data_IF_620642868988
#
_entry.id   IF_620642868988
#
_cell.length_a   1.000
_cell.length_b   1.000
_cell.length_c   1.000
_cell.angle_alpha   90.00
_cell.angle_beta   90.00
_cell.angle_gamma   90.00
#
_symmetry.space_group_name_H-M   'P 1'
#
loop_
_entity.id
_entity.type
_entity.pdbx_description
1 polymer ?
#
# COMPACT_ATOMS: atom_id res chain seq x y z
N UNK A 1 -17.78 -0.59 -28.56
CA UNK A 1 -17.63 1.12 -28.53
C UNK A 1 -16.38 1.23 -28.82
N UNK A 2 -15.80 2.02 -29.19
CA UNK A 2 -14.40 2.38 -29.81
C UNK A 2 -13.67 2.87 -28.51
N UNK A 3 -12.44 3.36 -28.43
CA UNK A 3 -11.71 3.80 -27.72
C UNK A 3 -10.16 4.32 -28.46
N UNK A 4 -9.65 5.22 -27.61
CA UNK A 4 -8.00 5.51 -28.25
C UNK A 4 -7.44 5.39 -26.76
N UNK A 5 -6.09 4.55 -27.19
CA UNK A 5 -5.10 4.51 -25.75
C UNK A 5 -4.14 5.48 -26.35
N UNK A 6 -3.28 6.20 -25.04
CA UNK A 6 -2.15 7.25 -24.95
C UNK A 6 -1.46 6.46 -24.10
N UNK A 7 -0.44 5.92 -24.89
CA UNK A 7 0.91 5.65 -24.16
C UNK A 7 1.38 6.82 -22.78
N UNK A 8 1.35 8.03 -23.56
CA UNK A 8 1.84 9.38 -21.89
C UNK A 8 1.38 9.49 -21.17
N UNK A 9 -0.03 9.37 -21.21
CA UNK A 9 -1.07 9.52 -20.31
C UNK A 9 -1.65 8.21 -19.42
N UNK A 10 -0.34 7.07 -19.96
CA UNK A 10 -1.12 5.49 -19.85
C UNK A 10 -2.94 5.19 -19.60
N UNK A 11 -3.20 5.66 -20.52
CA UNK A 11 -5.27 5.85 -20.17
C UNK A 11 -5.97 5.67 -21.94
N UNK A 12 -7.18 5.34 -21.43
CA UNK A 12 -8.49 5.32 -22.93
C UNK A 12 -9.27 6.25 -22.88
N UNK A 13 -9.00 6.64 -23.78
CA UNK A 13 -10.20 8.09 -23.93
C UNK A 13 -11.17 7.47 -25.23
N UNK A 14 -12.71 7.60 -24.31
CA UNK A 14 -13.54 7.27 -25.39
C UNK A 14 -13.57 8.14 -26.92
N UNK A 15 -13.75 7.48 -28.22
CA UNK A 15 -14.09 7.99 -28.93
C UNK A 15 -15.18 8.82 -29.31
N UNK A 16 -16.53 8.49 -28.83
CA UNK A 16 -17.62 9.51 -28.42
C UNK A 16 -17.32 10.35 -27.47
N UNK A 17 -16.67 10.76 -27.01
CA UNK A 17 -16.20 11.69 -26.53
C UNK A 17 -15.10 12.85 -26.82
N UNK A 18 -14.76 12.54 -28.06
CA UNK A 18 -13.19 13.06 -28.46
C UNK A 18 -13.70 14.73 -29.04
N UNK A 19 -14.97 15.36 -29.50
CA UNK A 19 -15.16 16.86 -29.64
C UNK A 19 -15.09 17.35 -28.39
N UNK A 20 -15.33 16.97 -27.30
CA UNK A 20 -15.01 17.43 -25.82
C UNK A 20 -13.39 17.08 -25.77
N UNK A 21 -12.88 16.70 -25.74
CA UNK A 21 -11.52 15.96 -25.44
C UNK A 21 -10.70 17.58 -26.42
N UNK A 22 -10.88 17.58 -27.53
CA UNK A 22 -10.48 18.52 -28.07
C UNK A 22 -10.62 19.63 -28.10
N UNK A 23 -12.07 20.22 -27.65
CA UNK A 23 -12.26 21.62 -27.03
C UNK A 23 -11.29 22.39 -25.99
N UNK A 24 -11.00 21.35 -24.87
CA UNK A 24 -10.43 21.22 -23.87
C UNK A 24 -8.43 21.20 -24.32
N UNK A 25 -8.04 20.75 -25.45
CA UNK A 25 -7.09 20.54 -25.87
C UNK A 25 -6.32 19.13 -25.28
N UNK A 26 -7.79 18.12 -24.72
CA UNK A 26 -7.19 16.99 -24.09
C UNK A 26 -6.94 15.90 -24.64
N UNK A 27 -7.25 16.28 -26.18
CA UNK A 27 -7.39 14.75 -27.20
C UNK A 27 -6.01 14.13 -27.39
N UNK A 28 -5.57 12.91 -27.18
CA UNK A 28 -4.40 12.80 -27.18
C UNK A 28 -3.60 12.70 -28.21
N UNK A 29 -2.66 13.08 -28.55
CA UNK A 29 -1.71 13.13 -30.18
C UNK A 29 -0.57 11.68 -30.50
N UNK A 30 -0.41 11.37 -29.00
CA UNK A 30 0.21 9.62 -29.39
C UNK A 30 -0.97 9.01 -29.48
N UNK A 31 -1.99 8.72 -29.39
CA UNK A 31 -2.93 7.81 -29.34
C UNK A 31 -3.62 7.14 -30.61
N UNK A 32 -3.45 5.87 -30.07
CA UNK A 32 -3.88 4.27 -30.76
C UNK A 32 -5.14 3.82 -30.43
N UNK A 33 -5.92 3.42 -32.00
CA UNK A 33 -7.10 3.16 -31.66
C UNK A 33 -7.21 1.81 -31.23
N UNK A 34 -8.10 1.85 -30.86
CA UNK A 34 -8.16 -0.05 -30.16
C UNK A 34 -9.77 -0.37 -29.96
N UNK A 35 -10.07 -1.07 -29.75
CA UNK A 35 -11.38 -2.27 -29.74
C UNK A 35 -11.87 -1.72 -28.14
N UNK A 36 -12.91 -2.36 -27.58
CA UNK A 36 -13.87 -2.53 -26.46
C UNK A 36 -12.67 -3.67 -25.74
N UNK A 37 -12.84 -5.18 -26.09
CA UNK A 37 -12.24 -5.78 -25.91
C UNK A 37 -11.03 -5.73 -25.16
N UNK A 38 -9.78 -4.87 -25.77
CA UNK A 38 -8.55 -3.81 -25.36
C UNK A 38 -8.90 -3.11 -23.72
N UNK A 39 -9.71 -2.37 -24.34
CA UNK A 39 -10.09 -1.77 -22.96
C UNK A 39 -10.38 -2.35 -21.81
N UNK A 40 -11.86 -3.50 -21.96
CA UNK A 40 -12.18 -3.98 -20.80
C UNK A 40 -11.15 -5.33 -20.39
N UNK A 41 -10.14 -5.49 -21.29
CA UNK A 41 -8.87 -6.36 -20.26
C UNK A 41 -7.76 -5.65 -19.91
N UNK A 42 -7.99 -4.35 -20.21
CA UNK A 42 -6.62 -3.55 -19.58
C UNK A 42 -7.35 -2.46 -18.55
N UNK A 43 -8.48 -2.12 -18.30
CA UNK A 43 -8.70 -1.16 -17.62
C UNK A 43 -9.86 -2.68 -16.46
N UNK A 44 -10.09 -3.84 -16.41
CA UNK A 44 -10.60 -4.52 -15.43
C UNK A 44 -9.45 -4.92 -14.57
N UNK A 45 -9.29 -6.07 -13.62
CA UNK A 45 -8.38 -6.66 -12.66
C UNK A 45 -7.19 -6.63 -13.30
N UNK A 46 -6.12 -6.08 -12.81
CA UNK A 46 -5.00 -6.10 -13.40
C UNK A 46 -4.56 -7.54 -13.18
N UNK A 47 -4.17 -8.35 -13.74
CA UNK A 47 -3.43 -10.02 -13.21
C UNK A 47 -2.25 -9.47 -12.34
N UNK A 48 -2.31 -10.31 -11.30
CA UNK A 48 -1.08 -10.36 -10.17
C UNK A 48 0.65 -9.90 -10.49
N UNK A 49 0.98 -8.98 -10.03
CA UNK A 49 2.17 -8.58 -10.38
C UNK A 49 2.48 -8.10 -11.50
N UNK A 50 1.35 -7.43 -11.72
CA UNK A 50 1.56 -7.08 -13.57
C UNK A 50 1.03 -5.14 -13.64
N UNK A 51 1.43 -4.57 -14.44
CA UNK A 51 1.09 -3.53 -14.70
C UNK A 51 0.83 -3.15 -15.80
N UNK A 52 -0.19 -2.24 -16.29
CA UNK A 52 -0.22 -1.92 -17.82
C UNK A 52 0.74 -0.43 -18.07
N UNK A 53 1.21 -0.89 -19.03
CA UNK A 53 2.52 -0.32 -19.83
C UNK A 53 2.14 -0.06 -21.32
N UNK A 54 2.69 1.18 -22.16
CA UNK A 54 2.63 0.75 -23.46
C UNK A 54 3.32 -0.28 -24.32
N UNK A 55 3.57 -0.56 -24.76
CA UNK A 55 4.62 -1.45 -25.79
C UNK A 55 5.31 -0.40 -26.69
N UNK A 56 6.20 -0.82 -27.67
CA UNK A 56 6.98 -0.17 -28.71
C UNK A 56 5.89 0.23 -29.73
N UNK A 57 4.54 -0.16 -30.02
CA UNK A 57 3.89 0.26 -30.86
C UNK A 57 2.99 1.38 -30.55
N UNK A 58 2.76 1.46 -28.66
CA UNK A 58 1.92 2.79 -28.07
C UNK A 58 0.65 1.58 -27.91
N UNK A 59 0.74 0.97 -27.95
CA UNK A 59 -0.48 -0.16 -27.33
C UNK A 59 -0.52 -1.19 -26.11
N UNK A 60 -1.44 -0.64 -25.32
CA UNK A 60 -1.13 -1.11 -23.77
C UNK A 60 -1.14 -2.60 -23.81
N UNK A 61 0.09 -3.09 -22.40
CA UNK A 61 0.48 -4.02 -22.80
C UNK A 61 0.55 -4.71 -21.07
N UNK A 62 0.57 -6.29 -20.34
CA UNK A 62 0.84 -6.11 -19.02
C UNK A 62 2.55 -6.36 -18.71
N UNK A 63 2.69 -5.48 -18.37
CA UNK A 63 4.40 -5.46 -17.88
C UNK A 63 4.29 -6.08 -16.76
N UNK A 64 5.75 -6.73 -16.09
CA UNK A 64 5.77 -7.00 -14.80
C UNK A 64 5.74 -5.48 -13.68
N UNK A 65 5.24 -5.59 -12.81
CA UNK A 65 5.71 -4.79 -11.90
C UNK A 65 7.04 -4.74 -11.18
N UNK A 66 7.72 -3.53 -11.41
CA UNK A 66 9.61 -3.60 -10.96
C UNK A 66 9.31 -3.81 -9.48
N UNK A 67 10.53 -4.63 -9.31
CA UNK A 67 10.64 -4.78 -7.31
C UNK A 67 10.71 -3.24 -7.16
N UNK A 68 10.28 -3.07 -5.53
CA UNK A 68 10.08 -1.76 -4.98
C UNK A 68 11.87 -1.63 -4.81
N UNK A 69 11.99 -0.19 -4.14
CA UNK A 69 12.89 -0.36 -4.31
C UNK A 69 13.46 -0.35 -3.24
N UNK A 70 14.60 -0.53 -2.41
CA UNK A 70 15.03 -0.65 -0.78
C UNK A 70 14.64 0.37 0.06
N UNK A 71 14.50 1.89 -1.07
CA UNK A 71 13.83 2.74 0.32
C UNK A 71 13.00 2.43 0.48
N UNK A 72 12.24 2.04 -0.92
CA UNK A 72 10.46 1.61 -0.54
C UNK A 72 9.98 1.13 0.53
N UNK A 73 11.06 0.19 0.18
CA UNK A 73 10.82 -1.21 0.88
C UNK A 73 10.97 -0.69 2.90
N UNK A 74 12.09 0.20 3.11
CA UNK A 74 12.46 0.41 4.16
C UNK A 74 11.15 1.43 4.85
N UNK A 75 10.26 2.31 3.94
CA UNK A 75 9.78 3.07 4.44
C UNK A 75 7.93 2.19 4.62
N UNK A 76 7.80 1.02 3.73
CA UNK A 76 6.58 0.25 4.44
C UNK A 76 6.63 -0.37 5.35
N UNK A 77 8.33 -0.97 5.90
CA UNK A 77 8.66 -1.61 7.44
C UNK A 77 8.37 -0.26 8.41
N UNK A 78 8.68 0.67 8.51
CA UNK A 78 9.14 1.67 9.06
C UNK A 78 7.32 2.31 9.67
N UNK A 79 6.66 2.11 8.22
CA UNK A 79 4.60 2.30 8.46
C UNK A 79 4.43 0.92 9.57
N UNK A 80 4.73 -0.04 9.26
CA UNK A 80 4.34 -1.27 9.77
C UNK A 80 4.72 -1.46 11.45
N UNK A 81 6.17 -0.70 11.48
CA UNK A 81 6.67 -0.75 13.37
C UNK A 81 5.65 0.16 13.82
N UNK A 82 5.33 1.19 12.83
CA UNK A 82 4.25 2.45 13.77
C UNK A 82 3.10 1.74 14.00
N UNK A 83 2.63 1.24 12.77
CA UNK A 83 1.23 0.58 13.06
C UNK A 83 1.29 -0.73 14.33
N UNK A 84 2.24 -1.24 14.44
CA UNK A 84 1.74 -2.50 15.64
C UNK A 84 2.25 -1.63 17.08
N UNK A 85 3.24 -0.85 16.88
CA UNK A 85 3.46 0.13 18.04
C UNK A 85 1.98 1.03 18.24
N UNK A 86 1.20 1.29 17.75
CA UNK A 86 -0.38 1.91 17.43
C UNK A 86 -0.92 0.84 18.05
N UNK A 87 -0.81 -0.15 17.70
CA UNK A 87 -2.04 -1.24 17.90
C UNK A 87 -1.92 -1.72 19.55
N UNK A 88 -0.60 -1.62 19.61
CA UNK A 88 0.02 -2.25 21.19
C UNK A 88 -0.31 -0.98 22.50
N UNK A 89 -0.17 -0.25 21.74
CA UNK A 89 -0.62 1.27 22.49
C UNK A 89 -2.38 0.88 23.12
N UNK A 90 -2.62 0.99 21.63
CA UNK A 90 -4.36 1.07 21.90
C UNK A 90 -5.26 0.02 22.68
N UNK A 91 -4.46 -1.35 22.33
CA UNK A 91 -4.66 -2.34 23.56
C UNK A 91 -4.51 -2.15 24.86
N UNK A 92 -3.29 -1.32 25.56
CA UNK A 92 -3.06 -1.22 27.17
C UNK A 92 -3.61 0.02 27.04
N UNK A 93 -4.30 0.83 26.44
CA UNK A 93 -4.82 2.04 26.51
C UNK A 93 -6.14 1.68 27.07
N UNK A 94 -6.61 0.51 26.52
CA UNK A 94 -8.40 0.05 26.17
C UNK A 94 -8.66 -0.51 27.70
N UNK A 95 -7.56 -0.80 28.31
CA UNK A 95 -7.78 -1.87 29.71
C UNK A 95 -7.28 -0.78 30.35
N UNK A 96 -6.84 0.67 30.54
CA UNK A 96 -6.67 1.67 31.18
C UNK A 96 -5.50 1.47 32.52
N UNK A 97 -4.13 0.65 31.50
CA UNK A 97 -3.50 0.21 32.33
C UNK A 97 -2.36 0.79 32.60
N UNK A 98 -2.03 2.17 32.11
CA UNK A 98 -0.71 2.99 31.99
C UNK A 98 -1.84 3.88 33.41
N UNK A 99 -2.80 4.57 33.27
CA UNK A 99 -3.25 4.94 33.96
C UNK A 99 -3.61 4.33 35.77
N UNK A 100 -3.80 2.93 35.64
CA UNK A 100 -3.73 1.84 36.99
C UNK A 100 -2.56 2.21 37.33
N UNK A 101 -1.56 1.82 36.66
CA UNK A 101 0.04 1.44 37.02
C UNK A 101 0.64 2.98 37.46
N UNK A 102 0.11 4.29 36.94
CA UNK A 102 0.49 5.43 37.51
C UNK A 102 0.05 5.98 39.11
N UNK A 103 -1.31 5.05 39.18
CA UNK A 103 -1.78 5.67 40.38
C UNK A 103 -1.65 3.91 41.31
N UNK A 104 -0.68 3.16 41.07
CA UNK A 104 -0.51 1.91 42.10
C UNK A 104 -1.54 0.94 42.17
N UNK A 105 -2.65 0.63 41.17
CA UNK A 105 -3.64 0.04 41.38
C UNK A 105 -3.32 -1.37 40.55
N UNK A 106 -2.36 -1.02 39.58
CA UNK A 106 -2.06 -2.39 38.55
C UNK A 106 -1.33 -3.69 39.15
N UNK A 107 -2.19 -4.80 39.46
CA UNK A 107 -1.42 -5.76 40.15
C UNK A 107 -1.93 -7.31 39.64
N UNK A 108 -1.61 -8.27 40.07
CA UNK A 108 -1.95 -9.78 39.84
C UNK A 108 -1.24 -9.87 37.96
N UNK A 109 -2.29 -10.54 37.33
CA UNK A 109 -2.40 -11.09 36.14
C UNK A 109 -2.09 -10.03 35.36
N UNK A 110 -3.24 -8.62 35.47
CA UNK A 110 -3.22 -7.38 34.79
C UNK A 110 -1.86 -6.81 34.56
N UNK A 111 -0.61 -6.86 35.55
CA UNK A 111 0.55 -6.25 35.98
C UNK A 111 1.31 -7.30 35.13
N UNK A 112 1.36 -8.21 35.22
CA UNK A 112 2.52 -9.30 33.80
C UNK A 112 1.78 -9.13 32.85
N UNK A 113 0.70 -8.95 32.43
CA UNK A 113 0.25 -8.74 30.94
C UNK A 113 0.92 -7.92 30.66
N UNK A 114 0.73 -6.47 30.92
CA UNK A 114 1.09 -5.09 30.65
C UNK A 114 2.51 -4.77 30.67
N UNK A 115 3.66 -5.62 31.40
CA UNK A 115 4.44 -6.22 31.00
C UNK A 115 5.30 -6.55 30.27
N UNK A 116 4.94 -7.66 29.61
CA UNK A 116 4.76 -8.25 27.93
C UNK A 116 4.56 -7.59 27.53
N UNK A 117 3.27 -6.85 27.46
CA UNK A 117 2.79 -5.73 26.03
C UNK A 117 4.53 -4.49 26.23
N UNK A 118 4.62 -4.25 27.26
CA UNK A 118 5.72 -2.79 27.05
C UNK A 118 7.20 -4.04 27.14
N UNK A 119 7.77 -4.83 26.91
CA UNK A 119 8.70 -6.10 26.53
C UNK A 119 8.32 -5.79 25.13
N UNK A 120 7.69 -6.47 24.43
CA UNK A 120 7.19 -6.60 23.18
C UNK A 120 6.95 -4.75 22.72
N UNK A 121 6.72 -3.89 23.17
CA UNK A 121 6.83 -2.54 22.31
C UNK A 121 8.58 -2.38 22.66
N UNK A 122 9.24 -2.63 23.31
CA UNK A 122 10.99 -2.75 23.31
C UNK A 122 11.68 -3.21 22.13
N UNK A 123 11.04 -4.72 22.27
CA UNK A 123 11.68 -5.48 20.91
C UNK A 123 11.35 -4.70 19.76
N UNK A 124 9.86 -3.93 19.53
CA UNK A 124 9.16 -3.19 18.37
C UNK A 124 10.19 -2.13 18.19
N UNK A 125 10.72 -1.45 18.90
CA UNK A 125 11.78 0.09 18.93
C UNK A 125 13.07 -0.38 18.20
N UNK A 126 13.68 -2.01 19.09
CA UNK A 126 14.43 -2.13 18.59
C UNK A 126 14.65 -2.92 17.04
N UNK A 127 13.42 -2.89 16.62
CA UNK A 127 13.73 -3.47 15.10
C UNK A 127 14.51 -2.49 14.23
N UNK A 128 14.99 -2.96 13.41
CA UNK A 128 15.88 -2.26 12.66
C UNK A 128 15.12 -2.49 11.26
N UNK A 129 14.34 -1.54 10.85
CA UNK A 129 13.98 -1.24 9.10
C UNK A 129 14.81 -1.45 7.72
N UNK A 130 15.91 -0.52 8.36
CA UNK A 130 16.97 -0.70 6.95
C UNK A 130 17.21 -2.36 6.41
N UNK A 131 16.85 -3.70 7.44
CA UNK A 131 17.13 -4.77 6.60
C UNK A 131 15.74 -5.05 5.73
N UNK A 132 15.23 -3.92 5.75
CA UNK A 132 13.68 -4.95 4.75
C UNK A 132 14.19 -5.26 3.05
N UNK A 133 13.66 -6.17 3.02
CA UNK A 133 12.50 -6.83 3.13
C UNK A 133 12.61 -8.16 4.52
N UNK A 134 13.56 -8.21 4.39
CA UNK A 134 13.92 -9.20 5.13
C UNK A 134 13.89 -9.26 7.05
N UNK A 135 12.79 -8.27 7.32
CA UNK A 135 12.56 -8.36 8.85
C UNK A 135 11.64 -9.10 9.93
N UNK A 136 12.27 -10.09 10.53
CA UNK A 136 12.04 -11.02 11.64
C UNK A 136 10.84 -9.88 12.84
N UNK A 137 10.10 -10.17 12.57
CA UNK A 137 8.68 -9.11 13.53
C UNK A 137 8.95 -9.54 14.63
N UNK A 138 8.82 -9.24 15.91
CA UNK A 138 8.34 -9.68 17.67
C UNK A 138 7.01 -10.31 16.92
N UNK A 139 6.66 -11.07 17.84
CA UNK A 139 5.03 -11.69 18.29
C UNK A 139 4.38 -10.76 19.22
N UNK A 140 3.07 -10.33 18.92
CA UNK A 140 2.35 -9.84 20.14
C UNK A 140 2.24 -10.88 21.33
N UNK A 141 2.18 -10.09 22.43
CA UNK A 141 1.24 -11.26 23.41
C UNK A 141 0.14 -11.48 23.45
N UNK A 142 -0.28 -12.58 24.32
CA UNK A 142 -1.58 -12.91 24.40
C UNK A 142 -2.95 -11.08 24.93
N UNK A 143 -3.95 -10.93 24.21
CA UNK A 143 -4.72 -10.41 24.36
C UNK A 143 -5.74 -10.74 25.64
#
# INVERSE_FOLDING_TARGET
MKYVYSATSNAFYPVALKSSYEATGNWPVDGVDVDESVFATYTGTAPSGKMMEADENGYPVWVSTPPLTHEQQIAIAENEKASRIAEANSFMNSKQWPGKAYIGRLKGDELAQYNLWLDYLDELEAVDTSTAPDITWPEPPSK
#
